data_IF_395201787996
#
_entry.id   IF_395201787996
#
_cell.length_a   1.000
_cell.length_b   1.000
_cell.length_c   1.000
_cell.angle_alpha   90.00
_cell.angle_beta   90.00
_cell.angle_gamma   90.00
#
_symmetry.space_group_name_H-M   'P 1'
#
loop_
_entity.id
_entity.type
_entity.pdbx_description
1 polymer ?
#
# COMPACT_ATOMS: atom_id res chain seq x y z
N UNK A 1 36.12 20.63 32.00
CA UNK A 1 35.32 20.09 31.27
C UNK A 1 33.94 20.21 31.44
N UNK A 2 33.63 20.51 30.25
CA UNK A 2 32.46 21.10 30.00
C UNK A 2 31.37 20.33 29.77
N UNK A 3 30.59 19.51 29.87
CA UNK A 3 29.83 18.48 29.56
C UNK A 3 28.43 19.44 28.54
N UNK A 4 28.82 18.90 27.14
CA UNK A 4 27.73 19.77 26.56
C UNK A 4 26.54 18.53 26.55
N UNK A 5 24.97 18.08 26.65
CA UNK A 5 23.92 17.47 26.30
C UNK A 5 23.62 17.71 25.02
N UNK A 6 24.29 16.94 24.17
CA UNK A 6 23.31 16.98 22.78
C UNK A 6 22.35 16.49 22.33
N UNK A 7 21.22 17.22 22.54
CA UNK A 7 19.92 17.00 21.65
C UNK A 7 20.01 16.62 20.19
N UNK A 8 20.12 15.57 20.76
CA UNK A 8 19.78 14.84 18.85
C UNK A 8 18.49 14.71 18.23
N UNK A 9 18.42 15.37 17.55
CA UNK A 9 16.75 15.91 16.89
C UNK A 9 16.86 14.96 15.70
N UNK A 10 16.15 13.93 16.39
CA UNK A 10 15.57 12.84 15.18
C UNK A 10 14.29 12.88 14.07
N UNK A 11 15.02 13.87 13.10
CA UNK A 11 14.57 14.04 11.90
C UNK A 11 13.74 12.84 11.28
N UNK A 12 12.40 12.69 11.57
CA UNK A 12 11.41 11.56 11.31
C UNK A 12 10.50 12.26 10.26
N UNK A 13 11.18 11.27 9.06
CA UNK A 13 10.71 12.13 7.38
C UNK A 13 9.23 11.43 7.67
N UNK A 14 8.28 12.17 7.53
CA UNK A 14 6.66 12.14 7.81
C UNK A 14 6.15 11.64 6.42
N UNK A 15 6.88 11.39 5.25
CA UNK A 15 6.69 11.09 4.08
C UNK A 15 6.86 9.89 3.42
N UNK A 16 7.62 8.97 4.51
CA UNK A 16 7.81 7.63 4.40
C UNK A 16 6.49 6.34 4.52
N UNK A 17 6.27 7.06 5.13
CA UNK A 17 4.65 6.18 6.26
C UNK A 17 3.70 6.44 4.98
N UNK A 18 3.83 7.50 4.38
CA UNK A 18 2.06 7.94 3.82
C UNK A 18 2.36 7.34 2.15
N UNK A 19 1.25 6.58 1.89
CA UNK A 19 1.20 6.06 0.19
C UNK A 19 1.01 6.96 -0.61
N UNK A 20 1.89 7.25 -1.42
CA UNK A 20 1.31 8.25 -2.73
C UNK A 20 0.44 8.00 -3.67
N UNK A 21 -0.08 8.49 -3.96
CA UNK A 21 -0.66 8.50 -5.53
C UNK A 21 -0.60 7.30 -6.47
N UNK A 22 1.17 7.11 -6.87
CA UNK A 22 2.32 6.28 -7.51
C UNK A 22 2.27 4.57 -6.41
N UNK A 23 2.15 4.80 -5.36
CA UNK A 23 2.09 3.34 -4.66
C UNK A 23 0.86 2.90 -4.49
N UNK A 24 -0.08 3.07 -4.71
CA UNK A 24 -1.83 3.12 -4.68
C UNK A 24 -1.50 2.69 -6.08
N UNK A 25 -1.34 3.11 -7.59
CA UNK A 25 -1.25 2.83 -8.73
C UNK A 25 -0.56 1.74 -8.77
N UNK A 26 0.66 0.96 -7.93
CA UNK A 26 1.91 -0.30 -8.18
C UNK A 26 0.91 -1.29 -7.37
N UNK A 27 0.76 -0.86 -6.48
CA UNK A 27 -0.37 -1.51 -5.41
C UNK A 27 -1.27 -2.46 -6.49
N UNK A 28 -2.48 -1.64 -7.01
CA UNK A 28 -3.38 -1.87 -8.00
C UNK A 28 -3.30 -2.98 -8.99
N UNK A 29 -2.05 -2.21 -9.75
CA UNK A 29 -1.35 -3.60 -10.73
C UNK A 29 -0.98 -4.77 -10.41
N UNK A 30 -0.18 -4.62 -8.85
CA UNK A 30 -0.24 -6.10 -8.79
C UNK A 30 -1.04 -6.91 -8.63
N UNK A 31 -2.22 -6.29 -7.76
CA UNK A 31 -3.34 -6.98 -7.16
C UNK A 31 -4.43 -7.65 -8.70
N UNK A 32 -4.47 -6.99 -9.62
CA UNK A 32 -5.18 -7.16 -10.56
C UNK A 32 -3.92 -7.94 -11.51
N UNK A 33 -2.98 -8.43 -11.52
CA UNK A 33 -2.58 -9.23 -11.47
C UNK A 33 -1.95 -10.85 -11.20
N UNK A 34 -2.37 -10.85 -9.82
CA UNK A 34 -2.80 -11.73 -8.90
C UNK A 34 -4.57 -12.39 -8.81
N UNK A 35 -5.36 -11.51 -9.66
CA UNK A 35 -6.68 -11.55 -9.60
C UNK A 35 -6.68 -12.60 -11.19
N UNK A 36 -6.07 -12.18 -11.79
CA UNK A 36 -5.89 -12.78 -13.22
C UNK A 36 -5.38 -13.98 -12.93
N UNK A 37 -4.81 -14.74 -12.59
CA UNK A 37 -3.57 -15.82 -12.41
C UNK A 37 -4.80 -16.98 -11.40
N UNK A 38 -5.51 -15.98 -10.45
CA UNK A 38 -6.42 -16.76 -9.37
C UNK A 38 -7.70 -16.99 -10.47
N UNK A 39 -7.92 -16.10 -11.02
CA UNK A 39 -9.29 -16.20 -12.03
C UNK A 39 -8.59 -17.84 -13.08
N UNK A 40 -7.63 -17.89 -13.11
CA UNK A 40 -7.02 -19.52 -14.08
C UNK A 40 -7.32 -20.73 -12.87
N UNK A 41 -7.27 -20.43 -11.72
CA UNK A 41 -7.33 -21.66 -11.02
C UNK A 41 -8.88 -21.97 -10.43
N UNK A 42 -9.15 -23.52 -10.72
CA UNK A 42 -10.64 -24.19 -10.35
C UNK A 42 -11.21 -23.97 -9.59
N UNK A 43 -10.53 -23.23 -8.26
CA UNK A 43 -10.95 -23.33 -6.72
C UNK A 43 -11.12 -22.28 -6.14
N UNK A 44 -11.00 -21.03 -6.28
CA UNK A 44 -10.65 -19.73 -5.78
C UNK A 44 -11.90 -18.93 -5.92
N UNK A 45 -13.18 -19.34 -5.66
CA UNK A 45 -14.29 -17.78 -5.60
C UNK A 45 -14.45 -16.96 -4.83
N UNK A 46 -14.12 -17.57 -3.41
CA UNK A 46 -14.02 -16.74 -2.89
C UNK A 46 -12.77 -16.01 -2.39
N UNK A 47 -11.77 -16.31 -2.94
CA UNK A 47 -10.17 -15.63 -2.94
C UNK A 47 -10.36 -14.72 -3.92
N UNK A 48 -11.34 -14.94 -5.13
CA UNK A 48 -11.74 -13.81 -6.06
C UNK A 48 -11.92 -12.87 -5.05
N UNK A 49 -12.98 -12.71 -4.81
CA UNK A 49 -13.97 -12.43 -4.36
C UNK A 49 -14.09 -11.16 -3.28
N UNK A 50 -12.97 -11.64 -2.54
CA UNK A 50 -11.68 -11.04 -1.33
C UNK A 50 -11.11 -10.05 -2.27
N UNK A 51 -10.32 -10.52 -2.88
CA UNK A 51 -8.91 -9.97 -3.61
C UNK A 51 -9.91 -9.19 -4.80
N UNK A 52 -11.02 -8.89 -5.29
CA UNK A 52 -11.86 -7.94 -5.84
C UNK A 52 -12.34 -6.77 -4.70
N UNK A 53 -12.56 -7.25 -3.37
CA UNK A 53 -13.04 -6.11 -2.43
C UNK A 53 -11.96 -5.62 -2.28
N UNK A 54 -10.82 -5.92 -2.13
CA UNK A 54 -9.55 -5.35 -1.95
C UNK A 54 -9.32 -4.36 -2.65
N UNK A 55 -9.35 -4.59 -3.97
CA UNK A 55 -8.72 -3.67 -5.02
C UNK A 55 -9.62 -2.24 -4.99
N UNK A 56 -11.01 -2.48 -4.79
CA UNK A 56 -11.97 -1.56 -4.38
C UNK A 56 -10.92 -0.94 -3.44
N UNK A 57 -11.09 -1.65 -2.47
CA UNK A 57 -10.52 -0.42 -1.53
C UNK A 57 -9.55 0.33 -1.35
N UNK A 58 -8.39 -0.28 -2.10
CA UNK A 58 -7.44 0.49 -2.45
C UNK A 58 -7.50 1.49 -3.05
N UNK A 59 -8.16 1.04 -4.21
CA UNK A 59 -8.59 2.27 -5.75
C UNK A 59 -9.05 3.43 -5.08
N UNK A 60 -9.98 3.36 -3.86
CA UNK A 60 -10.80 4.31 -3.10
C UNK A 60 -9.79 4.75 -2.89
N UNK A 61 -9.33 4.38 -1.61
CA UNK A 61 -7.71 5.25 -0.93
C UNK A 61 -6.99 5.92 -1.44
N UNK A 62 -6.92 5.56 -3.14
CA UNK A 62 -5.57 6.31 -3.53
C UNK A 62 -6.27 7.44 -4.61
N UNK A 63 -7.77 7.42 -5.06
CA UNK A 63 -8.26 8.72 -5.49
C UNK A 63 -8.22 9.54 -3.92
N UNK A 64 -8.64 9.23 -3.13
CA UNK A 64 -8.93 10.02 -1.71
C UNK A 64 -7.73 10.88 -1.87
N UNK A 65 -6.21 10.20 -2.02
CA UNK A 65 -4.68 10.76 -1.69
C UNK A 65 -4.10 11.65 -2.84
N UNK A 66 -4.99 11.92 -3.82
CA UNK A 66 -4.76 12.97 -5.16
C UNK A 66 -4.87 14.25 -4.64
#
# INVERSE_FOLDING_TARGET
MRNRHHYGTVHYSRSIGVLTASDFNKINEHLEITLQQLQQTDCADQAITDLKLLIQKVSHNGEIAR
#
